data_IF_250505614138
#
_entry.id   IF_250505614138
#
_cell.length_a   1.000
_cell.length_b   1.000
_cell.length_c   1.000
_cell.angle_alpha   90.00
_cell.angle_beta   90.00
_cell.angle_gamma   90.00
#
_symmetry.space_group_name_H-M   'P 1'
#
loop_
_entity.id
_entity.type
_entity.pdbx_description
1 polymer ?
#
# COMPACT_ATOMS: atom_id res chain seq x y z
N UNK A 1 -34.37 -40.56 -13.25
CA UNK A 1 -33.84 -39.48 -13.99
C UNK A 1 -34.70 -37.70 -13.04
N UNK A 2 -35.78 -37.90 -13.16
CA UNK A 2 -36.55 -36.91 -12.57
C UNK A 2 -36.69 -37.15 -11.17
N UNK A 3 -36.58 -37.92 -10.75
CA UNK A 3 -36.46 -37.89 -9.42
C UNK A 3 -34.97 -37.43 -8.50
N UNK A 4 -34.38 -37.88 -9.33
CA UNK A 4 -33.38 -37.95 -8.72
C UNK A 4 -32.65 -36.40 -8.81
N UNK A 5 -32.65 -35.66 -10.25
CA UNK A 5 -32.58 -34.48 -10.44
C UNK A 5 -33.70 -33.61 -9.04
N UNK A 6 -34.39 -33.76 -8.71
CA UNK A 6 -35.38 -33.00 -7.55
C UNK A 6 -35.05 -33.37 -6.31
N UNK A 7 -34.08 -34.72 -5.62
CA UNK A 7 -33.42 -35.09 -4.71
C UNK A 7 -32.24 -34.34 -4.58
N UNK A 8 -31.28 -34.27 -5.22
CA UNK A 8 -30.36 -33.27 -6.15
C UNK A 8 -30.22 -32.04 -5.55
N UNK A 9 -31.38 -31.47 -6.03
CA UNK A 9 -31.96 -30.09 -5.70
C UNK A 9 -31.80 -29.74 -4.08
N UNK A 10 -32.84 -30.64 -3.79
CA UNK A 10 -33.17 -30.88 -1.79
C UNK A 10 -32.08 -30.52 -1.19
N UNK A 11 -30.97 -31.82 -1.70
CA UNK A 11 -29.63 -31.80 -0.93
C UNK A 11 -28.96 -30.66 -1.05
N UNK A 12 -28.89 -30.08 -2.56
CA UNK A 12 -28.17 -28.85 -2.59
C UNK A 12 -28.72 -27.02 -1.89
N UNK A 13 -30.07 -27.19 -1.91
CA UNK A 13 -30.56 -26.42 -1.02
C UNK A 13 -30.32 -26.74 0.51
N UNK A 14 -30.42 -27.51 1.00
CA UNK A 14 -30.28 -28.17 2.54
C UNK A 14 -28.81 -27.83 2.53
N UNK A 15 -27.36 -27.47 1.68
CA UNK A 15 -26.05 -27.83 1.62
C UNK A 15 -25.87 -25.65 1.49
N UNK A 16 -27.06 -25.02 1.21
CA UNK A 16 -26.79 -23.60 0.86
C UNK A 16 -27.04 -23.28 2.28
N UNK A 17 -28.42 -23.66 2.84
CA UNK A 17 -28.93 -23.15 4.47
C UNK A 17 -27.56 -23.71 5.54
N UNK A 18 -26.74 -24.84 5.05
CA UNK A 18 -26.06 -25.12 6.30
C UNK A 18 -24.57 -24.04 5.91
N UNK A 19 -24.37 -23.60 5.04
CA UNK A 19 -23.22 -22.82 4.71
C UNK A 19 -23.88 -21.49 4.88
N UNK A 20 -24.72 -21.05 4.74
CA UNK A 20 -25.41 -19.90 5.02
C UNK A 20 -25.10 -19.72 6.71
N UNK A 21 -25.54 -20.81 7.51
CA UNK A 21 -25.24 -20.54 8.78
C UNK A 21 -24.36 -20.82 9.46
N UNK A 22 -23.32 -21.45 9.00
CA UNK A 22 -21.58 -21.49 9.41
C UNK A 22 -21.17 -19.77 8.82
N UNK A 23 -21.37 -19.38 7.76
CA UNK A 23 -21.14 -17.98 7.50
C UNK A 23 -21.29 -16.73 8.29
N UNK A 24 -23.02 -17.24 8.65
CA UNK A 24 -23.53 -16.35 9.55
C UNK A 24 -22.70 -16.24 11.15
N UNK A 25 -22.07 -17.54 11.40
CA UNK A 25 -21.22 -17.73 12.48
C UNK A 25 -20.33 -17.00 12.29
N UNK A 26 -19.09 -17.45 11.20
CA UNK A 26 -18.08 -16.82 11.17
C UNK A 26 -18.02 -15.50 11.26
N UNK A 27 -19.26 -14.93 10.38
CA UNK A 27 -19.29 -13.26 10.40
C UNK A 27 -19.57 -12.96 12.08
N UNK A 28 -20.14 -13.37 12.95
CA UNK A 28 -20.60 -12.89 14.36
C UNK A 28 -18.97 -13.20 15.11
N UNK A 29 -18.11 -14.35 14.68
CA UNK A 29 -16.95 -14.45 15.33
C UNK A 29 -16.13 -13.32 14.83
N UNK A 30 -15.98 -13.00 13.47
CA UNK A 30 -14.80 -11.76 12.84
C UNK A 30 -15.09 -10.73 13.51
N UNK A 31 -16.75 -10.09 13.54
CA UNK A 31 -17.21 -9.23 14.66
C UNK A 31 -16.97 -8.87 15.95
N UNK A 32 -16.89 -10.42 16.33
CA UNK A 32 -16.55 -10.24 18.05
C UNK A 32 -15.25 -10.22 18.44
N UNK A 33 -13.81 -10.63 17.20
CA UNK A 33 -12.91 -10.30 17.03
C UNK A 33 -12.39 -8.96 16.78
N UNK A 34 -13.19 -8.27 16.13
CA UNK A 34 -12.77 -6.89 15.72
C UNK A 34 -12.38 -7.16 14.17
N UNK A 35 -12.00 -5.75 13.69
CA UNK A 35 -11.39 -5.37 12.61
C UNK A 35 -9.71 -5.94 12.69
N UNK A 36 -9.41 -6.64 12.04
CA UNK A 36 -7.67 -7.07 11.65
C UNK A 36 -7.42 -5.86 12.05
N UNK A 37 -6.41 -5.87 13.29
CA UNK A 37 -5.75 -4.50 14.07
C UNK A 37 -4.23 -4.60 13.09
N UNK A 38 -4.17 -4.08 11.81
CA UNK A 38 -2.54 -4.25 11.31
C UNK A 38 -1.93 -3.40 11.34
N UNK A 39 -2.17 -2.75 12.06
CA UNK A 39 -0.68 -1.66 13.75
C UNK A 39 -0.46 -2.95 14.68
N UNK A 40 -1.51 -3.24 15.10
CA UNK A 40 -0.88 -4.54 16.08
C UNK A 40 -0.23 -5.54 14.93
N UNK A 41 -0.50 -6.35 14.30
CA UNK A 41 0.42 -6.79 13.69
C UNK A 41 1.54 -6.77 13.24
N UNK A 42 1.67 -5.44 12.41
CA UNK A 42 2.87 -4.62 12.36
C UNK A 42 3.66 -4.42 13.46
N UNK A 43 3.60 -4.00 14.61
CA UNK A 43 3.96 -3.79 16.04
C UNK A 43 4.28 -5.16 16.64
N UNK A 44 3.61 -6.59 16.71
CA UNK A 44 4.24 -7.97 16.93
C UNK A 44 5.13 -7.84 15.98
N UNK A 45 5.07 -7.79 14.60
CA UNK A 45 6.29 -8.06 13.37
C UNK A 45 7.44 -7.33 13.91
N UNK A 46 7.17 -5.91 14.07
CA UNK A 46 8.69 -5.03 14.47
C UNK A 46 9.01 -5.56 15.97
N UNK A 47 8.19 -5.96 17.05
CA UNK A 47 9.17 -6.61 17.85
C UNK A 47 10.44 -8.12 17.56
N UNK A 48 9.62 -8.67 16.55
CA UNK A 48 10.38 -9.82 16.06
C UNK A 48 11.78 -9.34 15.28
N UNK A 49 11.29 -8.86 14.68
CA UNK A 49 12.58 -8.10 13.60
C UNK A 49 12.92 -7.12 13.92
N UNK A 50 12.77 -5.78 14.52
CA UNK A 50 13.00 -4.55 14.98
C UNK A 50 14.13 -4.29 16.07
N UNK A 51 14.88 -3.62 15.55
CA UNK A 51 16.15 -2.91 16.97
C UNK A 51 15.65 -1.50 16.84
N UNK A 52 16.47 -1.02 17.34
CA UNK A 52 16.39 0.76 17.86
C UNK A 52 17.70 0.49 18.88
N UNK A 53 18.24 1.47 17.87
CA UNK A 53 20.09 1.67 18.88
C UNK A 53 20.30 3.20 17.91
N UNK A 54 20.53 4.28 18.94
CA UNK A 54 20.83 5.53 19.01
C UNK A 54 19.45 5.96 17.75
N UNK A 55 20.35 6.65 16.73
CA UNK A 55 19.50 7.69 16.03
C UNK A 55 19.16 6.82 14.91
N UNK A 56 18.92 5.29 15.50
CA UNK A 56 18.96 4.42 13.62
C UNK A 56 17.82 3.33 14.85
N UNK A 57 16.37 3.49 14.11
CA UNK A 57 15.17 2.06 14.02
C UNK A 57 14.73 1.13 12.73
N UNK A 58 15.03 0.09 12.86
CA UNK A 58 14.17 -0.61 12.31
C UNK A 58 12.13 -0.76 12.53
N UNK A 59 11.80 -1.32 11.77
CA UNK A 59 10.37 -1.30 11.86
C UNK A 59 9.52 -2.17 10.52
N UNK A 60 8.18 -1.69 10.90
CA UNK A 60 7.42 -2.80 9.76
C UNK A 60 6.65 -1.41 8.95
N UNK A 61 6.38 -1.44 7.36
CA UNK A 61 5.39 -0.87 7.18
C UNK A 61 3.95 -0.89 7.43
N UNK A 62 3.29 -0.33 7.53
CA UNK A 62 1.83 -0.66 7.34
C UNK A 62 0.81 -0.28 6.52
N UNK A 63 1.68 0.58 5.64
CA UNK A 63 0.78 0.62 4.29
C UNK A 63 0.95 2.64 4.01
N UNK A 64 0.89 3.50 5.21
CA UNK A 64 1.44 4.50 5.22
C UNK A 64 2.65 5.09 5.97
N UNK A 65 2.64 4.47 7.16
CA UNK A 65 4.05 4.50 8.28
C UNK A 65 4.53 3.54 8.55
N UNK A 66 5.55 3.37 8.95
CA UNK A 66 6.53 2.72 9.75
C UNK A 66 6.74 2.56 11.38
N UNK A 67 6.00 1.42 11.52
CA UNK A 67 5.72 0.90 13.05
C UNK A 67 6.97 0.27 13.62
N UNK A 68 7.66 0.86 14.36
CA UNK A 68 8.98 0.34 15.58
C UNK A 68 8.55 -0.57 16.31
N UNK A 69 9.88 -1.29 16.98
CA UNK A 69 9.70 -2.60 17.75
C UNK A 69 8.48 -1.68 19.50
N UNK A 70 9.37 -0.50 19.45
CA UNK A 70 8.67 0.17 20.94
C UNK A 70 6.98 0.24 20.63
N UNK A 71 6.25 0.04 18.88
CA UNK A 71 5.04 0.80 19.08
C UNK A 71 5.48 2.19 18.74
N UNK A 72 6.20 2.86 18.15
CA UNK A 72 6.20 4.45 18.04
C UNK A 72 6.10 4.14 16.14
N UNK A 73 5.17 5.39 15.79
CA UNK A 73 4.44 5.22 14.54
C UNK A 73 5.52 5.93 13.95
N UNK A 74 6.14 6.31 12.79
CA UNK A 74 6.82 7.38 12.35
C UNK A 74 6.05 6.86 10.36
N UNK A 75 5.53 8.63 10.08
CA UNK A 75 5.16 8.46 8.98
C UNK A 75 6.04 8.36 7.77
N UNK A 76 5.32 7.76 6.94
CA UNK A 76 6.45 7.60 5.56
C UNK A 76 6.04 8.74 4.26
N UNK A 77 6.83 9.40 3.71
CA UNK A 77 6.30 10.16 2.65
C UNK A 77 5.45 9.48 1.56
N UNK A 78 4.10 9.62 1.48
CA UNK A 78 3.80 8.99 0.10
C UNK A 78 4.11 8.95 -0.64
N UNK A 79 5.15 9.80 -1.85
CA UNK A 79 5.79 9.31 -2.86
C UNK A 79 6.95 8.39 -2.47
N UNK A 80 8.12 8.36 -1.46
CA UNK A 80 8.18 7.32 -1.26
C UNK A 80 7.87 6.44 -1.53
N UNK A 81 7.16 5.93 -0.73
CA UNK A 81 6.36 4.54 -0.61
C UNK A 81 5.58 4.12 -2.04
N UNK A 82 4.96 5.13 -2.66
CA UNK A 82 4.76 4.89 -3.85
C UNK A 82 5.62 4.60 -4.95
N UNK A 83 6.84 5.40 -5.46
CA UNK A 83 7.81 5.15 -5.89
C UNK A 83 8.38 3.63 -5.84
N UNK A 84 8.88 3.69 -4.39
CA UNK A 84 9.51 2.47 -3.78
C UNK A 84 8.46 1.09 -3.68
N UNK A 85 6.68 1.21 -4.41
CA UNK A 85 5.96 0.53 -4.11
C UNK A 85 6.05 -0.46 -3.07
N UNK A 86 5.74 0.42 -1.98
CA UNK A 86 5.74 -0.44 -0.15
C UNK A 86 5.20 -1.41 -0.54
N UNK A 87 5.12 -2.78 0.46
CA UNK A 87 3.77 -3.54 0.33
C UNK A 87 3.90 -3.75 2.10
N UNK A 88 2.54 -3.67 3.04
CA UNK A 88 2.55 -3.48 4.02
C UNK A 88 3.30 -5.23 4.19
N UNK A 89 4.06 -5.15 6.10
CA UNK A 89 5.17 -6.15 6.50
C UNK A 89 6.12 -5.27 5.71
N UNK A 90 6.78 -4.69 4.75
CA UNK A 90 8.17 -4.53 4.45
C UNK A 90 8.85 -3.93 5.56
N UNK A 91 10.08 -4.46 5.63
CA UNK A 91 11.00 -4.32 6.70
C UNK A 91 11.77 -2.83 6.50
N UNK A 92 11.68 -1.73 7.43
CA UNK A 92 12.10 -0.48 7.02
C UNK A 92 13.50 -0.04 8.12
N UNK A 93 14.15 1.02 7.26
CA UNK A 93 15.35 1.53 8.36
C UNK A 93 14.85 3.12 8.27
N UNK A 94 14.45 3.56 9.39
CA UNK A 94 14.46 5.01 9.87
C UNK A 94 15.80 5.18 10.34
N UNK A 95 16.45 6.37 9.60
CA UNK A 95 17.99 6.85 10.25
C UNK A 95 17.44 8.59 10.81
N UNK A 96 17.63 9.04 11.44
CA UNK A 96 17.62 10.35 12.18
C UNK A 96 18.73 10.88 12.08
N UNK A 97 18.79 11.91 11.11
CA UNK A 97 20.22 13.05 11.19
C UNK A 97 20.59 13.90 12.34
N UNK A 98 21.20 13.93 12.87
CA UNK A 98 21.79 15.30 13.75
C UNK A 98 20.88 16.64 13.18
N UNK A 99 20.14 17.08 12.33
CA UNK A 99 19.85 17.81 12.00
C UNK A 99 18.06 17.65 11.91
N UNK A 100 17.60 16.47 12.43
CA UNK A 100 16.49 16.18 12.71
C UNK A 100 15.86 15.87 11.25
N UNK A 101 16.35 15.23 10.38
CA UNK A 101 15.90 14.65 9.12
C UNK A 101 15.85 12.93 9.13
N UNK A 102 14.33 12.78 8.52
CA UNK A 102 14.42 11.28 8.92
C UNK A 102 14.55 10.54 7.08
N UNK A 103 15.67 9.64 7.42
CA UNK A 103 15.84 8.99 6.27
C UNK A 103 15.21 7.39 6.12
N UNK A 104 14.13 7.21 5.36
CA UNK A 104 13.82 5.80 4.90
C UNK A 104 14.11 5.23 4.22
N UNK A 105 14.71 3.73 4.83
CA UNK A 105 14.99 2.85 3.55
C UNK A 105 14.84 1.84 4.08
N UNK A 106 14.34 1.23 2.77
CA UNK A 106 13.89 -0.38 2.51
C UNK A 106 14.55 -1.20 2.63
N UNK A 107 14.73 -2.06 3.82
CA UNK A 107 15.62 -3.12 4.34
C UNK A 107 15.11 -4.92 3.65
N UNK A 108 14.31 -5.14 3.94
CA UNK A 108 13.48 -6.39 3.46
C UNK A 108 12.24 -6.28 3.28
N UNK A 109 12.20 -6.54 1.76
CA UNK A 109 10.77 -6.71 1.04
C UNK A 109 10.02 -7.56 1.99
N UNK A 110 9.09 -7.82 1.55
CA UNK A 110 7.99 -9.50 1.81
C UNK A 110 7.57 -9.68 0.69
N UNK A 111 7.67 -10.66 0.34
CA UNK A 111 6.58 -11.42 -0.66
C UNK A 111 5.72 -10.98 -0.97
N UNK A 112 5.49 -11.16 -2.53
CA UNK A 112 4.48 -10.01 -3.04
C UNK A 112 3.66 -10.49 -4.00
N UNK A 113 2.50 -10.91 -3.79
CA UNK A 113 1.23 -11.45 -4.63
C UNK A 113 1.27 -10.45 -5.89
N UNK A 114 1.13 -10.71 -6.95
CA UNK A 114 0.70 -9.80 -7.90
C UNK A 114 -0.86 -9.86 -8.50
N UNK A 115 -1.60 -9.01 -8.40
CA UNK A 115 -3.04 -9.18 -9.04
C UNK A 115 -4.06 -8.24 -9.56
N UNK A 116 -4.55 -8.18 -10.53
CA UNK A 116 -5.85 -6.64 -11.14
C UNK A 116 -6.79 -6.78 -10.12
N UNK A 117 -7.37 -6.01 -10.24
CA UNK A 117 -8.42 -4.73 -9.63
C UNK A 117 -8.62 -4.14 -9.97
N UNK A 118 -9.67 -3.13 -10.13
CA UNK A 118 -10.59 -2.18 -10.59
C UNK A 118 -10.54 -1.08 -9.51
N UNK A 119 -10.01 0.29 -10.10
CA UNK A 119 -9.66 1.01 -9.03
C UNK A 119 -10.86 1.94 -9.44
N UNK A 120 -11.36 2.20 -7.97
CA UNK A 120 -12.67 2.85 -7.35
C UNK A 120 -11.96 4.29 -6.74
N UNK A 121 -13.14 5.07 -6.87
CA UNK A 121 -13.02 6.50 -5.54
C UNK A 121 -13.89 6.19 -4.55
N UNK A 122 -13.33 6.78 -3.35
CA UNK A 122 -13.82 6.24 -1.85
C UNK A 122 -14.87 7.85 -2.05
N UNK A 123 -15.43 7.62 -1.19
CA UNK A 123 -16.75 9.02 -0.98
C UNK A 123 -15.79 10.06 -0.38
N UNK A 124 -14.94 10.03 1.00
CA UNK A 124 -13.52 10.34 1.44
C UNK A 124 -12.46 11.23 0.32
N UNK A 125 -12.66 11.13 -0.57
CA UNK A 125 -11.90 11.03 -1.47
C UNK A 125 -10.64 10.38 -2.26
N UNK A 126 -10.26 9.53 -1.32
CA UNK A 126 -8.92 8.38 -1.77
C UNK A 126 -9.57 7.44 -2.64
N UNK A 127 -8.33 6.52 -2.94
CA UNK A 127 -8.56 5.61 -3.73
C UNK A 127 -8.47 4.03 -3.89
N UNK A 128 -9.38 3.48 -4.34
CA UNK A 128 -9.06 1.71 -3.58
C UNK A 128 -9.29 0.73 -4.91
N UNK A 129 -8.33 -0.23 -4.40
CA UNK A 129 -8.42 -1.37 -5.50
C UNK A 129 -9.50 -2.33 -5.37
N UNK A 130 -10.38 -2.66 -6.03
CA UNK A 130 -11.33 -3.73 -5.46
C UNK A 130 -10.81 -5.11 -6.39
N UNK A 131 -10.50 -5.90 -5.44
CA UNK A 131 -9.92 -7.18 -6.66
C UNK A 131 -11.30 -8.33 -6.81
N UNK A 132 -11.06 -9.36 -7.23
CA UNK A 132 -12.21 -10.22 -7.99
C UNK A 132 -12.46 -10.84 -7.08
N UNK A 133 -12.19 -11.04 -5.71
CA UNK A 133 -12.29 -12.09 -4.47
C UNK A 133 -13.59 -11.05 -3.83
N UNK A 134 -13.74 -9.76 -3.96
CA UNK A 134 -14.46 -8.69 -3.20
C UNK A 134 -13.79 -8.24 -2.37
N UNK A 135 -12.62 -8.73 -2.13
CA UNK A 135 -11.42 -7.31 -1.24
C UNK A 135 -11.19 -6.40 -1.84
N UNK A 136 -10.81 -5.46 -1.04
CA UNK A 136 -10.61 -3.66 -1.40
C UNK A 136 -9.92 -3.59 -0.87
N UNK A 137 -8.88 -3.38 -1.54
CA UNK A 137 -7.53 -2.82 -0.90
C UNK A 137 -7.26 -0.54 -0.80
N UNK A 138 -6.82 -0.54 0.26
CA UNK A 138 -6.25 1.26 0.12
C UNK A 138 -5.56 1.51 -0.69
N UNK A 139 -5.27 2.69 -1.67
CA UNK A 139 -4.44 2.81 -2.40
C UNK A 139 -3.88 4.05 -1.73
N UNK A 140 -2.33 4.54 -2.13
CA UNK A 140 -1.82 5.74 -2.15
C UNK A 140 -1.97 6.22 -3.46
N UNK A 141 -3.06 7.60 -3.07
CA UNK A 141 -3.15 8.85 -4.47
C UNK A 141 -2.01 9.21 -4.50
N UNK A 142 -0.89 8.86 -4.55
CA UNK A 142 0.65 9.65 -5.52
C UNK A 142 0.51 8.32 -5.96
N UNK A 143 0.62 7.52 -6.11
CA UNK A 143 0.82 6.52 -6.88
C UNK A 143 -0.13 5.95 -8.12
N UNK A 144 -1.98 6.41 -8.38
CA UNK A 144 -3.50 6.77 -8.31
C UNK A 144 -2.40 7.60 -9.89
N UNK A 145 -2.02 8.97 -9.29
CA UNK A 145 -1.95 10.62 -10.00
C UNK A 145 -0.80 9.84 -10.92
N UNK A 146 0.31 9.59 -10.23
CA UNK A 146 1.73 9.02 -11.01
C UNK A 146 0.79 7.72 -12.20
N UNK A 147 0.36 7.30 -12.48
CA UNK A 147 0.09 6.57 -13.37
C UNK A 147 -1.41 7.04 -13.93
N UNK A 148 -1.92 7.86 -13.76
CA UNK A 148 -2.86 8.70 -14.47
C UNK A 148 -3.85 7.87 -14.26
N UNK A 149 -4.23 7.25 -13.20
CA UNK A 149 -5.21 6.41 -12.78
C UNK A 149 -6.86 7.07 -12.89
N UNK A 150 -7.72 6.77 -13.51
CA UNK A 150 -9.04 7.00 -13.37
C UNK A 150 -10.50 5.80 -13.14
N UNK A 151 -11.14 6.22 -12.40
CA UNK A 151 -12.08 5.21 -11.86
C UNK A 151 -12.62 4.35 -12.99
N UNK A 152 -12.38 2.55 -13.03
CA UNK A 152 -12.87 1.33 -13.72
C UNK A 152 -11.83 1.24 -14.57
N UNK A 153 -10.42 1.79 -14.41
CA UNK A 153 -9.56 1.31 -14.75
C UNK A 153 -9.14 -0.09 -14.34
N UNK A 154 -8.23 -0.42 -14.71
CA UNK A 154 -7.74 -2.12 -14.24
C UNK A 154 -6.31 -1.72 -13.40
N UNK A 155 -6.39 -1.31 -12.20
CA UNK A 155 -5.07 -1.65 -11.57
C UNK A 155 -4.37 -2.80 -11.30
N UNK A 156 -3.16 -3.18 -11.46
CA UNK A 156 -2.45 -4.09 -11.48
C UNK A 156 -1.89 -3.41 -9.76
N UNK A 157 -1.91 -4.66 -8.61
CA UNK A 157 -1.18 -4.04 -7.65
C UNK A 157 -0.90 -5.00 -6.95
N UNK A 158 0.20 -4.98 -5.78
CA UNK A 158 1.09 -6.16 -5.15
C UNK A 158 0.42 -5.86 -3.82
N UNK A 159 0.20 -7.26 -2.82
CA UNK A 159 -0.55 -7.64 -2.11
C UNK A 159 0.59 -8.19 -1.18
N UNK A 160 0.50 -8.79 0.13
CA UNK A 160 1.35 -9.87 0.77
C UNK A 160 0.18 -10.87 0.44
N UNK A 161 1.45 -11.98 0.28
CA UNK A 161 0.94 -13.61 -0.10
C UNK A 161 -0.27 -14.23 0.99
N UNK A 162 -0.90 -13.86 1.64
CA UNK A 162 -1.81 -14.04 2.74
C UNK A 162 -2.82 -12.79 2.12
N UNK A 163 -3.01 -12.18 1.62
CA UNK A 163 -4.01 -11.39 1.15
C UNK A 163 -4.71 -10.45 2.25
N UNK A 164 -4.42 -10.47 3.30
CA UNK A 164 -5.04 -10.00 4.12
C UNK A 164 -4.78 -8.61 4.57
N UNK A 165 -3.92 -8.06 3.63
CA UNK A 165 -3.82 -6.47 4.01
C UNK A 165 -4.44 -5.35 3.84
N UNK A 166 -4.83 -4.32 4.51
CA UNK A 166 -5.75 -2.94 3.95
C UNK A 166 -5.17 -2.05 2.97
N UNK A 167 -3.78 -1.99 2.85
CA UNK A 167 -2.68 -1.15 1.62
C UNK A 167 -2.36 -2.45 0.62
N UNK A 168 -2.13 -1.32 -0.62
CA UNK A 168 -1.50 -2.38 -1.92
C UNK A 168 -0.90 -1.67 -2.29
N UNK A 169 0.71 -1.85 -3.02
CA UNK A 169 1.02 -0.79 -3.52
C UNK A 169 0.09 -1.56 -5.49
N UNK A 170 0.13 0.08 -6.04
CA UNK A 170 0.16 0.16 -7.04
C UNK A 170 1.20 -0.25 -7.92
N UNK A 171 1.47 -1.10 -8.66
CA UNK A 171 2.55 -1.17 -9.84
C UNK A 171 2.30 -0.52 -11.17
N UNK A 172 1.04 -0.91 -11.59
CA UNK A 172 0.22 -0.11 -12.84
C UNK A 172 -1.04 -0.08 -12.68
N UNK A 173 -1.20 1.30 -14.08
CA UNK A 173 -2.83 1.09 -14.80
C UNK A 173 -2.81 1.10 -15.27
N UNK A 174 -3.89 0.17 -15.64
CA UNK A 174 -4.35 -0.54 -17.36
C UNK A 174 -5.60 0.72 -17.75
N UNK A 175 -5.82 1.67 -18.56
CA UNK A 175 -6.65 1.95 -19.21
C UNK A 175 -8.01 0.83 -20.18
N UNK A 176 -9.25 0.86 -19.77
CA UNK A 176 -9.52 -0.27 -21.07
C UNK A 176 -9.83 0.80 -22.32
N UNK A 177 -9.16 1.10 -23.09
CA UNK A 177 -9.34 1.06 -24.38
C UNK A 177 -7.61 0.88 -25.13
N UNK A 178 -7.33 -0.90 -26.03
CA UNK A 178 -6.32 -0.89 -26.75
C UNK A 178 -5.42 -2.03 -25.93
N UNK A 179 -5.15 -1.63 -24.53
CA UNK A 179 -3.57 -2.92 -23.88
C UNK A 179 -4.40 -3.90 -23.44
N UNK A 180 -5.02 -4.48 -23.26
CA UNK A 180 -5.99 -5.94 -22.85
C UNK A 180 -5.17 -6.80 -24.11
N UNK A 181 -4.98 -6.84 -25.57
CA UNK A 181 -4.87 -7.33 -26.91
C UNK A 181 -3.25 -7.51 -26.52
N UNK A 182 -2.62 -6.54 -26.06
CA UNK A 182 -1.20 -6.76 -26.30
C UNK A 182 -0.33 -6.90 -24.86
N UNK A 183 -1.19 -7.50 -24.24
CA UNK A 183 -0.88 -7.93 -22.69
C UNK A 183 -0.77 -9.87 -23.41
N UNK A 184 -1.79 -10.36 -24.07
CA UNK A 184 -2.13 -11.30 -24.10
C UNK A 184 -0.67 -12.26 -24.72
N UNK A 185 -0.37 -11.38 -25.94
CA UNK A 185 0.80 -11.52 -26.90
C UNK A 185 2.25 -11.33 -26.36
N UNK A 186 2.33 -11.06 -25.33
CA UNK A 186 3.79 -11.19 -24.22
C UNK A 186 4.06 -12.32 -23.81
N UNK A 187 3.07 -12.59 -23.62
CA UNK A 187 2.92 -14.17 -22.18
C UNK A 187 3.85 -15.24 -22.76
N UNK A 188 3.60 -15.10 -24.23
CA UNK A 188 4.32 -16.39 -24.89
C UNK A 188 5.41 -16.15 -25.46
N UNK A 189 6.50 -15.08 -25.02
CA UNK A 189 7.75 -14.92 -25.87
C UNK A 189 8.84 -14.78 -24.70
N UNK A 190 8.60 -14.78 -23.29
CA UNK A 190 9.37 -15.01 -22.17
C UNK A 190 10.88 -15.93 -22.05
N UNK A 191 10.50 -17.14 -22.81
CA UNK A 191 11.20 -18.21 -22.50
C UNK A 191 12.86 -18.31 -23.65
N UNK A 192 12.75 -17.33 -24.60
CA UNK A 192 14.07 -17.72 -25.14
C UNK A 192 14.59 -16.01 -25.36
N UNK A 193 15.00 -15.86 -24.61
CA UNK A 193 16.84 -15.15 -24.95
C UNK A 193 17.50 -14.88 -23.34
N UNK A 194 18.31 -15.85 -23.03
CA UNK A 194 19.31 -15.41 -22.03
C UNK A 194 20.22 -14.30 -22.38
N UNK A 195 20.26 -12.81 -21.41
CA UNK A 195 21.36 -12.43 -21.65
C UNK A 195 21.68 -11.75 -19.82
N UNK A 196 22.47 -11.56 -20.00
CA UNK A 196 23.13 -11.34 -18.58
C UNK A 196 23.15 -10.29 -18.72
N UNK A 197 23.09 -9.79 -17.42
CA UNK A 197 22.14 -8.03 -16.59
C UNK A 197 24.35 -8.41 -15.44
N UNK A 198 25.18 -7.80 -16.15
CA UNK A 198 26.37 -7.28 -15.32
C UNK A 198 25.66 -6.12 -14.35
N UNK A 199 26.44 -6.38 -13.15
CA UNK A 199 26.04 -5.33 -12.16
C UNK A 199 27.38 -4.49 -11.93
N UNK A 200 26.79 -3.34 -12.29
CA UNK A 200 28.23 -2.18 -11.92
C UNK A 200 27.53 -1.65 -10.49
N UNK A 201 28.30 -1.88 -9.33
CA UNK A 201 28.81 -1.16 -8.65
C UNK A 201 28.53 0.61 -8.45
N UNK A 202 27.92 1.35 -7.79
CA UNK A 202 28.12 2.70 -8.08
C UNK A 202 27.20 3.40 -6.75
N UNK A 203 27.58 3.65 -5.67
CA UNK A 203 27.26 4.37 -4.94
C UNK A 203 26.86 5.87 -4.95
N UNK A 204 25.74 5.93 -5.60
CA UNK A 204 25.01 7.78 -5.33
C UNK A 204 24.42 8.15 -4.31
N UNK A 205 24.78 9.21 -3.52
CA UNK A 205 24.40 9.66 -2.58
C UNK A 205 23.33 10.87 -2.79
N UNK A 206 22.60 10.16 -2.47
CA UNK A 206 21.19 11.17 -2.64
C UNK A 206 20.93 12.37 -1.54
N UNK A 207 21.47 13.47 -2.00
CA UNK A 207 21.15 14.60 -1.62
C UNK A 207 19.86 14.99 -1.60
N UNK A 208 18.99 15.75 -1.11
CA UNK A 208 17.68 16.06 -1.18
C UNK A 208 17.63 17.53 -2.13
N UNK A 209 16.54 18.00 -2.92
CA UNK A 209 16.92 18.97 -4.14
C UNK A 209 16.87 20.42 -3.08
N UNK A 210 17.49 21.52 -3.75
CA UNK A 210 17.54 22.74 -2.83
C UNK A 210 16.65 23.63 -2.58
N UNK A 211 15.99 24.09 -1.61
CA UNK A 211 14.51 24.65 -1.59
C UNK A 211 14.62 25.76 -1.80
N UNK A 212 14.21 26.06 -3.12
CA UNK A 212 13.50 27.56 -3.61
C UNK A 212 13.52 29.08 -2.12
N UNK A 213 14.36 29.80 -2.34
CA UNK A 213 14.91 31.17 -1.82
C UNK A 213 12.91 31.42 -1.80
N UNK A 214 12.17 31.59 -0.69
CA UNK A 214 11.09 32.59 -0.59
C UNK A 214 11.68 33.94 0.27
N UNK A 215 11.61 34.66 -1.20
CA UNK A 215 11.22 35.75 -0.95
C UNK A 215 10.57 37.11 0.10
N UNK A 216 10.89 37.22 1.14
CA UNK A 216 9.88 38.21 1.96
C UNK A 216 10.28 39.37 1.70
N UNK A 217 9.29 39.93 0.81
CA UNK A 217 8.95 41.53 1.15
C UNK A 217 8.72 42.56 1.80
N UNK A 218 9.22 43.06 2.84
CA UNK A 218 9.40 43.78 3.67
C UNK A 218 8.58 44.97 3.15
N UNK A 219 7.24 45.01 3.93
CA UNK A 219 6.28 46.06 3.75
C UNK A 219 6.04 47.09 4.28
N UNK A 220 7.19 48.05 4.77
CA UNK A 220 7.24 49.05 5.80
C UNK A 220 5.14 49.98 5.97
N UNK A 221 4.76 49.75 6.84
CA UNK A 221 3.65 50.69 7.48
C UNK A 221 3.98 51.77 8.43
N UNK A 222 4.71 52.47 8.48
CA UNK A 222 4.43 54.16 9.37
C UNK A 222 3.48 54.34 10.30
N UNK A 223 3.05 54.56 11.04
CA UNK A 223 1.68 54.77 11.93
C UNK A 223 2.21 55.58 12.77
N UNK A 224 1.49 56.67 12.70
CA UNK A 224 1.57 57.97 13.70
C UNK A 224 2.01 57.97 14.73
N UNK A 225 2.78 58.53 16.02
CA UNK A 225 2.75 60.01 17.17
C UNK A 225 1.55 59.25 17.92
N UNK A 226 1.76 58.81 19.17
CA UNK A 226 1.31 59.04 20.68
C UNK A 226 2.20 60.36 21.37
N UNK A 227 1.24 61.73 21.26
CA UNK A 227 2.17 62.63 22.19
C UNK A 227 1.09 62.48 23.37
N UNK A 228 1.70 61.89 24.51
CA UNK A 228 0.73 62.17 26.15
C UNK A 228 2.04 62.42 26.95
N UNK A 229 1.75 63.95 27.61
CA UNK A 229 2.78 64.31 28.96
C UNK A 229 3.85 65.08 28.18
#
# INVERSE_FOLDING_TARGET
>A
MENDSLRALEDIHRLIEDIEGQLAHLKQRVSELGPVDHNRYAKEKAQDFGSSDGNVTEGVFDGQNMVGPDGKIYTIPANYASKSKLVEGDIMKLTIKDDGTFIYKQIGPVERKRMTATLVRTDSGGYKAVAKSGHSYKLLTASVTYYRGEVGNTAIILVPPDGMSNWAAVENIVSEIEDADLLLEQGDNLLADGQEMLLEDGDEELLPPPHGELSFSEEIVTGDDDEEE
#
